data_IF_445818217318
#
_entry.id   IF_445818217318
#
_cell.length_a   1.000
_cell.length_b   1.000
_cell.length_c   1.000
_cell.angle_alpha   90.00
_cell.angle_beta   90.00
_cell.angle_gamma   90.00
#
_symmetry.space_group_name_H-M   'P 1'
#
loop_
_entity.id
_entity.type
_entity.pdbx_description
1 polymer ?
#
# COMPACT_ATOMS: atom_id res chain seq x y z
N UNK A 1 15.59 25.40 1.29
CA UNK A 1 14.02 24.36 1.67
C UNK A 1 14.37 23.10 1.60
N UNK A 2 13.93 22.64 2.49
CA UNK A 2 13.50 20.68 2.79
C UNK A 2 12.71 20.21 2.88
N UNK A 3 12.02 19.28 2.05
CA UNK A 3 10.58 19.06 1.51
C UNK A 3 10.77 17.54 1.97
N UNK A 4 9.64 17.01 3.20
CA UNK A 4 10.08 15.16 3.67
C UNK A 4 9.64 14.45 2.11
N UNK A 5 10.25 13.49 1.90
CA UNK A 5 9.44 12.98 1.06
C UNK A 5 9.18 11.31 2.05
N UNK A 6 7.83 11.62 1.80
CA UNK A 6 6.77 10.63 2.56
C UNK A 6 6.65 9.31 1.60
N UNK A 7 7.06 8.24 1.81
CA UNK A 7 6.56 6.73 1.37
C UNK A 7 5.18 6.34 1.13
N UNK A 8 4.78 6.19 2.96
CA UNK A 8 3.69 5.64 3.69
C UNK A 8 3.28 5.63 4.99
N UNK A 9 2.37 5.17 5.40
CA UNK A 9 1.84 5.08 7.02
C UNK A 9 2.31 3.95 7.61
N UNK A 10 2.84 3.44 9.10
CA UNK A 10 3.07 2.29 9.92
C UNK A 10 2.47 2.68 10.74
N UNK A 11 1.42 0.97 10.85
CA UNK A 11 0.71 1.21 11.66
C UNK A 11 0.72 0.15 13.10
N UNK A 12 0.45 0.18 13.94
CA UNK A 12 1.06 -0.76 14.76
C UNK A 12 -0.76 -1.76 14.94
N UNK A 13 -1.22 -3.11 15.36
CA UNK A 13 -2.44 -3.85 15.15
C UNK A 13 -2.25 -5.23 16.50
N UNK A 14 -2.45 -4.95 17.08
CA UNK A 14 -3.15 -5.95 17.98
C UNK A 14 -3.17 -7.59 17.52
N UNK A 15 -2.61 -8.28 17.37
CA UNK A 15 -3.30 -9.24 16.66
C UNK A 15 -3.12 -10.02 17.82
N UNK A 16 -4.94 -11.00 18.16
CA UNK A 16 -5.52 -11.70 18.76
C UNK A 16 -4.93 -13.03 18.16
N UNK A 17 -5.23 -13.37 17.36
CA UNK A 17 -4.77 -14.76 16.93
C UNK A 17 -3.12 -14.82 17.13
N UNK A 18 -2.76 -13.80 16.80
CA UNK A 18 -1.33 -14.56 17.17
C UNK A 18 -0.51 -13.96 18.60
N UNK A 19 -1.30 -13.33 19.41
CA UNK A 19 -1.26 -12.78 20.96
C UNK A 19 -0.41 -11.72 21.01
N UNK A 20 0.12 -10.77 19.63
CA UNK A 20 1.30 -10.17 19.72
C UNK A 20 0.83 -9.17 18.95
N UNK A 21 1.74 -7.27 19.06
CA UNK A 21 1.64 -7.04 18.05
C UNK A 21 2.58 -6.75 16.66
N UNK A 22 1.62 -6.83 15.41
CA UNK A 22 2.20 -6.58 14.41
C UNK A 22 2.16 -4.89 13.58
N UNK A 23 3.30 -4.72 13.03
CA UNK A 23 3.79 -3.77 12.44
C UNK A 23 3.09 -4.18 11.14
N UNK A 24 1.99 -3.30 10.72
CA UNK A 24 1.67 -3.46 9.16
C UNK A 24 2.23 -1.74 8.31
N UNK A 25 2.41 -1.66 6.72
CA UNK A 25 2.55 -0.89 6.24
C UNK A 25 1.78 -0.40 5.26
N UNK A 26 1.07 0.74 5.35
CA UNK A 26 0.27 1.39 4.52
C UNK A 26 0.33 2.20 3.04
N UNK A 27 0.30 2.17 2.34
CA UNK A 27 0.45 3.28 1.23
C UNK A 27 -1.05 3.35 0.34
N UNK A 28 -1.73 4.30 0.33
CA UNK A 28 -2.76 4.72 -0.18
C UNK A 28 -2.69 5.94 -1.52
N UNK A 29 -3.22 5.32 -2.59
CA UNK A 29 -2.91 6.25 -4.00
C UNK A 29 -2.83 7.60 -3.59
N UNK A 30 -2.33 8.98 -4.26
CA UNK A 30 -2.95 10.17 -4.17
C UNK A 30 -4.32 10.56 -4.52
N UNK A 31 -4.84 11.51 -3.59
CA UNK A 31 -6.48 11.97 -3.40
C UNK A 31 -7.02 10.70 -3.03
N UNK A 32 -6.41 9.88 -2.65
CA UNK A 32 -7.37 8.74 -1.54
C UNK A 32 -8.57 9.00 -0.60
N UNK A 33 -8.35 10.90 0.40
CA UNK A 33 -9.19 11.05 0.97
C UNK A 33 -9.98 12.16 0.75
N UNK A 34 -9.72 12.72 -0.61
CA UNK A 34 -10.44 13.45 -1.50
C UNK A 34 -11.64 12.41 -2.43
N UNK A 35 -11.60 11.63 -2.19
CA UNK A 35 -12.54 11.12 -3.41
C UNK A 35 -13.34 9.61 -2.86
N UNK A 36 -14.34 9.44 -2.95
CA UNK A 36 -15.38 8.20 -2.69
C UNK A 36 -14.81 7.28 -3.43
N UNK A 37 -13.70 7.18 -4.44
CA UNK A 37 -13.75 6.06 -5.29
C UNK A 37 -13.00 4.64 -4.42
N UNK A 38 -13.57 3.61 -4.86
CA UNK A 38 -12.90 2.61 -4.25
C UNK A 38 -11.24 2.04 -5.03
N UNK A 39 -11.01 1.21 -4.41
CA UNK A 39 -9.59 1.05 -4.81
C UNK A 39 -9.40 -0.72 -4.92
N UNK A 40 -8.58 -1.54 -5.59
CA UNK A 40 -8.21 -2.67 -4.90
C UNK A 40 -7.06 -2.57 -4.27
N UNK A 41 -6.93 -3.56 -3.30
CA UNK A 41 -5.82 -4.14 -2.16
C UNK A 41 -5.07 -4.59 -2.18
N UNK A 42 -3.66 -4.59 -2.09
CA UNK A 42 -2.56 -5.21 -2.39
C UNK A 42 -1.91 -5.48 -1.22
N UNK A 43 -2.26 -6.70 -0.69
CA UNK A 43 -1.51 -7.32 0.14
C UNK A 43 -0.08 -7.83 -0.16
N UNK A 44 1.24 -7.36 0.93
CA UNK A 44 2.39 -7.43 -0.15
C UNK A 44 3.01 -8.28 1.73
N UNK A 45 3.56 -9.18 1.14
CA UNK A 45 3.81 -9.87 2.84
C UNK A 45 5.72 -9.39 2.45
N UNK A 46 6.52 -9.77 3.38
CA UNK A 46 7.98 -9.22 3.87
C UNK A 46 7.99 -7.66 3.70
N UNK A 47 6.90 -6.94 4.06
CA UNK A 47 7.04 -5.47 3.32
C UNK A 47 8.09 -4.51 3.84
N UNK A 48 9.07 -5.24 4.95
CA UNK A 48 9.80 -4.40 5.24
C UNK A 48 11.10 -4.57 4.65
N UNK A 49 11.03 -5.60 3.58
CA UNK A 49 12.00 -5.58 2.19
C UNK A 49 11.50 -5.03 0.82
N UNK A 50 10.47 -5.14 0.63
CA UNK A 50 9.83 -5.64 -0.63
C UNK A 50 8.97 -3.60 -0.89
N UNK A 51 8.17 -3.16 0.22
CA UNK A 51 7.49 -2.24 0.09
C UNK A 51 7.82 -0.63 -0.71
N UNK A 52 8.94 -0.60 -0.97
CA UNK A 52 9.46 0.47 -1.55
C UNK A 52 9.17 0.26 -3.38
N UNK A 53 9.94 -1.11 -3.53
CA UNK A 53 9.86 -1.53 -4.78
C UNK A 53 8.61 -1.25 -5.43
N UNK A 54 7.67 -2.17 -4.39
CA UNK A 54 6.33 -2.30 -4.48
C UNK A 54 5.58 -0.96 -5.23
N UNK A 55 5.37 0.03 -4.34
CA UNK A 55 5.27 1.10 -4.40
C UNK A 55 5.44 1.86 -5.52
N UNK A 56 6.48 1.59 -6.22
CA UNK A 56 7.14 2.16 -7.46
C UNK A 56 6.65 1.53 -8.65
N UNK A 57 6.55 0.23 -8.47
CA UNK A 57 6.25 -0.86 -9.51
C UNK A 57 4.54 -0.13 -9.57
N UNK A 58 3.79 -0.23 -8.75
CA UNK A 58 2.49 -0.10 -8.26
C UNK A 58 1.98 1.07 -9.02
N UNK A 59 2.78 2.15 -9.14
CA UNK A 59 2.84 4.16 -8.71
C UNK A 59 2.84 4.07 -10.84
N UNK A 60 3.93 3.59 -11.26
CA UNK A 60 4.49 3.73 -12.58
C UNK A 60 3.48 2.56 -13.30
N UNK A 61 2.97 1.60 -13.09
CA UNK A 61 1.81 0.91 -13.83
C UNK A 61 0.58 1.84 -13.89
N UNK A 62 0.25 1.81 -13.12
CA UNK A 62 -0.98 2.99 -12.55
C UNK A 62 -0.81 3.52 -13.91
N UNK A 63 0.22 4.50 -13.61
CA UNK A 63 0.27 5.91 -14.84
C UNK A 63 0.43 5.30 -16.45
N UNK A 64 0.77 4.55 -16.61
CA UNK A 64 0.92 3.56 -17.47
C UNK A 64 -0.48 3.50 -18.27
N UNK A 65 -1.47 2.94 -16.85
CA UNK A 65 -2.77 2.47 -17.32
C UNK A 65 -2.85 1.16 -17.17
N UNK A 66 -1.71 -0.13 -16.85
CA UNK A 66 -1.70 -0.88 -17.32
C UNK A 66 -2.48 -2.13 -15.16
N UNK A 67 -2.83 -0.87 -14.10
CA UNK A 67 -2.91 -1.66 -13.15
C UNK A 67 -4.83 -1.29 -13.22
N UNK A 68 -5.57 -2.18 -13.67
CA UNK A 68 -6.85 -2.06 -13.63
C UNK A 68 -7.49 -1.84 -12.41
N UNK A 69 -8.60 -1.39 -11.86
CA UNK A 69 -9.24 -1.24 -10.91
C UNK A 69 -9.73 -2.60 -10.74
N UNK A 70 -9.84 -3.67 -11.56
CA UNK A 70 -10.64 -4.80 -11.13
C UNK A 70 -9.44 -5.69 -9.79
N UNK A 71 -10.33 -6.35 -9.01
CA UNK A 71 -9.34 -7.49 -8.18
C UNK A 71 -8.46 -7.75 -8.79
N UNK A 72 -7.07 -8.11 -8.41
CA UNK A 72 -5.81 -9.00 -8.74
C UNK A 72 -7.52 -10.40 -8.71
N UNK A 73 -7.15 -11.51 -9.47
CA UNK A 73 -7.69 -12.52 -9.08
C UNK A 73 -6.84 -13.54 -8.26
N UNK A 74 -7.73 -14.20 -7.60
CA UNK A 74 -6.24 -14.87 -6.44
C UNK A 74 -5.52 -16.15 -7.12
N UNK A 75 -4.41 -16.11 -7.10
CA UNK A 75 -3.46 -17.16 -7.86
C UNK A 75 -3.73 -18.16 -7.07
#
# INVERSE_FOLDING_TARGET
MTKKIVLGEKIVVKSEVLGEDRTVLVRCPKNYEVTDKKYPTLFLLDAEFFFQQAIAAVEFLSECGYVSTKLIPEM
#
